data_IF_873367181459
#
_entry.id   IF_873367181459
#
_cell.length_a   1.000
_cell.length_b   1.000
_cell.length_c   1.000
_cell.angle_alpha   90.00
_cell.angle_beta   90.00
_cell.angle_gamma   90.00
#
_symmetry.space_group_name_H-M   'P 1'
#
loop_
_entity.id
_entity.type
_entity.pdbx_description
1 polymer ?
#
# COMPACT_ATOMS: atom_id res chain seq x y z
N UNK A 1 18.20 33.83 -17.99
CA UNK A 1 18.72 32.89 -17.06
C UNK A 1 17.76 32.41 -16.01
N UNK A 2 16.34 31.19 -16.10
CA UNK A 2 15.96 30.92 -15.10
C UNK A 2 16.69 30.07 -14.18
N UNK A 3 16.92 30.59 -13.07
CA UNK A 3 17.36 29.56 -12.17
C UNK A 3 16.75 28.43 -11.61
N UNK A 4 16.86 27.02 -12.01
CA UNK A 4 15.90 26.10 -11.52
C UNK A 4 16.39 25.53 -9.83
N UNK A 5 16.09 25.93 -9.07
CA UNK A 5 16.17 25.75 -7.57
C UNK A 5 16.11 23.95 -7.95
N UNK A 6 16.82 23.25 -8.06
CA UNK A 6 17.39 21.41 -7.61
C UNK A 6 16.69 21.37 -6.23
N UNK A 7 15.36 20.38 -6.28
CA UNK A 7 15.13 20.20 -5.20
C UNK A 7 15.20 18.69 -4.36
N UNK A 8 16.39 19.02 -3.77
CA UNK A 8 16.84 17.40 -4.12
C UNK A 8 15.92 16.59 -3.11
N UNK A 9 16.01 15.58 -3.73
CA UNK A 9 14.35 14.53 -2.89
C UNK A 9 15.33 14.02 -1.66
N UNK A 10 13.99 13.93 -0.63
CA UNK A 10 13.93 13.52 0.48
C UNK A 10 13.20 12.91 0.92
N UNK A 11 13.09 11.59 1.96
CA UNK A 11 13.18 10.60 2.45
C UNK A 11 12.21 11.07 3.94
N UNK A 12 10.89 11.22 4.42
CA UNK A 12 10.96 11.14 5.60
C UNK A 12 10.85 9.95 6.52
N UNK A 13 11.46 10.10 7.01
CA UNK A 13 11.88 8.77 8.28
C UNK A 13 11.92 8.77 9.77
N UNK A 14 10.93 8.91 10.64
CA UNK A 14 10.74 8.94 11.80
C UNK A 14 10.43 10.26 11.89
N UNK A 15 10.02 11.08 11.12
CA UNK A 15 9.98 12.54 11.36
C UNK A 15 11.18 13.18 11.15
N UNK A 16 11.94 12.57 10.66
CA UNK A 16 13.49 13.35 10.24
C UNK A 16 13.43 13.30 8.76
N UNK A 17 14.03 14.04 7.99
CA UNK A 17 13.98 13.91 6.71
C UNK A 17 15.99 14.15 6.30
N UNK A 18 15.92 13.01 5.23
CA UNK A 18 17.10 12.64 5.08
C UNK A 18 17.17 12.84 2.80
N UNK A 19 18.31 13.63 2.85
CA UNK A 19 18.32 13.42 1.17
C UNK A 19 18.53 12.47 0.67
N UNK A 20 18.00 12.01 -0.09
CA UNK A 20 18.21 10.60 -1.37
C UNK A 20 19.56 10.45 -1.40
N UNK A 21 20.49 11.38 -1.68
CA UNK A 21 21.56 11.51 -2.45
C UNK A 21 22.59 11.03 -1.13
N UNK A 22 22.57 11.59 0.29
CA UNK A 22 23.19 11.11 1.35
C UNK A 22 22.74 9.72 1.90
N UNK A 23 21.86 8.80 1.58
CA UNK A 23 21.85 7.60 1.47
C UNK A 23 22.62 6.25 1.19
N UNK A 24 22.98 5.68 1.62
CA UNK A 24 23.89 4.39 1.21
C UNK A 24 22.50 3.86 0.17
N UNK A 25 23.24 2.62 -0.69
CA UNK A 25 22.71 2.07 -1.92
C UNK A 25 22.29 0.94 -1.19
N UNK A 26 22.15 0.08 -0.28
CA UNK A 26 21.45 -0.73 0.08
C UNK A 26 20.48 0.12 0.62
N UNK A 27 20.65 1.10 1.56
CA UNK A 27 19.41 1.86 2.08
C UNK A 27 18.36 1.76 0.83
N UNK A 28 18.79 2.86 -0.55
CA UNK A 28 18.06 2.65 -1.32
C UNK A 28 17.04 1.69 -1.99
N UNK A 29 18.08 0.43 -2.33
CA UNK A 29 17.47 -0.79 -2.45
C UNK A 29 16.59 -1.43 -1.45
N UNK A 30 16.48 -1.23 -0.51
CA UNK A 30 15.24 -1.22 0.43
C UNK A 30 14.35 -0.43 0.84
N UNK A 31 14.54 0.95 0.31
CA UNK A 31 13.30 2.06 -0.14
C UNK A 31 12.59 1.14 -0.89
N UNK A 32 13.14 0.65 -2.07
CA UNK A 32 12.52 0.07 -3.06
C UNK A 32 11.84 -1.30 -3.04
N UNK A 33 11.96 -2.12 -2.07
CA UNK A 33 11.82 -3.06 -1.68
C UNK A 33 10.27 -2.94 -0.75
N UNK A 34 10.56 -1.91 -0.07
CA UNK A 34 9.16 -1.61 1.00
C UNK A 34 8.61 -0.81 -0.11
N UNK A 35 8.41 -0.29 -1.14
CA UNK A 35 7.32 0.31 -1.80
C UNK A 35 7.08 -0.54 -2.84
N UNK A 36 7.28 -2.08 -3.39
CA UNK A 36 6.96 -2.99 -3.78
C UNK A 36 5.91 -3.74 -3.17
N UNK A 37 6.56 -3.91 -1.36
CA UNK A 37 6.05 -4.84 -0.61
C UNK A 37 4.77 -3.68 -0.19
N UNK A 38 4.57 -2.38 -0.31
CA UNK A 38 3.45 -1.74 0.24
C UNK A 38 2.31 -1.81 -1.13
N UNK A 39 2.42 -2.19 -2.45
CA UNK A 39 1.81 -1.96 -3.64
C UNK A 39 1.27 -3.49 -3.56
N UNK A 40 2.06 -4.56 -3.27
CA UNK A 40 1.36 -5.86 -3.01
C UNK A 40 0.28 -5.96 -2.06
N UNK A 41 0.68 -4.93 -0.82
CA UNK A 41 -0.09 -5.00 0.23
C UNK A 41 -1.69 -4.53 -0.09
N UNK A 42 -1.73 -3.27 -1.01
CA UNK A 42 -2.88 -2.53 -1.01
C UNK A 42 -3.30 -3.31 -2.39
N UNK A 43 -2.94 -4.61 -3.34
CA UNK A 43 -3.61 -5.55 -4.20
C UNK A 43 -4.09 -6.72 -3.52
N UNK A 44 -3.52 -7.26 -2.08
CA UNK A 44 -3.97 -7.87 -1.35
C UNK A 44 -5.57 -7.19 -0.52
N UNK A 45 -4.99 -6.47 -0.05
CA UNK A 45 -6.18 -5.64 0.52
C UNK A 45 -8.12 -5.20 -0.69
N UNK A 46 -7.64 -4.91 -1.52
CA UNK A 46 -8.57 -5.25 -2.57
C UNK A 46 -8.99 -6.48 -2.95
N UNK A 47 -8.66 -7.36 -2.96
CA UNK A 47 -8.60 -9.26 -3.12
C UNK A 47 -9.49 -9.36 -2.13
N UNK A 48 -9.34 -9.06 -0.63
CA UNK A 48 -9.75 -9.08 0.59
C UNK A 48 -10.94 -8.66 0.49
N UNK A 49 -11.35 -7.13 0.05
CA UNK A 49 -12.46 -6.91 0.11
C UNK A 49 -13.72 -7.34 -1.22
N UNK A 50 -13.21 -7.56 -2.26
CA UNK A 50 -14.08 -8.60 -2.98
C UNK A 50 -14.57 -9.79 -2.28
N UNK A 51 -13.79 -10.50 -1.39
CA UNK A 51 -13.96 -11.98 -1.06
C UNK A 51 -15.16 -11.52 0.33
N UNK A 52 -14.61 -10.80 0.63
CA UNK A 52 -15.57 -10.43 2.22
C UNK A 52 -17.17 -10.28 1.22
N UNK A 53 -17.02 -9.56 -0.01
CA UNK A 53 -18.48 -8.56 -0.35
C UNK A 53 -19.05 -10.09 -1.34
N UNK A 54 -18.68 -11.09 -1.59
CA UNK A 54 -18.78 -12.41 -2.25
C UNK A 54 -19.62 -13.14 -0.79
N UNK A 55 -18.81 -13.54 0.07
CA UNK A 55 -18.77 -14.03 1.19
C UNK A 55 -20.23 -13.23 2.00
N UNK A 56 -20.77 -12.01 2.04
CA UNK A 56 -21.68 -11.50 2.13
C UNK A 56 -22.93 -11.87 1.60
N UNK A 57 -22.63 -11.96 0.23
CA UNK A 57 -23.68 -12.66 -0.51
C UNK A 57 -24.16 -13.90 -0.43
N UNK A 58 -22.92 -14.33 -0.16
CA UNK A 58 -23.47 -15.99 -0.23
C UNK A 58 -24.12 -16.26 1.05
N UNK A 59 -23.88 -15.65 2.27
CA UNK A 59 -24.91 -15.68 3.41
C UNK A 59 -25.78 -15.56 3.68
N UNK A 60 -26.41 -14.12 2.66
CA UNK A 60 -27.11 -13.57 2.24
C UNK A 60 -28.70 -14.56 1.66
N UNK A 61 -27.90 -15.17 0.29
CA UNK A 61 -28.31 -16.49 -0.42
C UNK A 61 -28.89 -17.76 0.37
N UNK A 62 -27.86 -18.06 1.68
CA UNK A 62 -28.39 -18.63 2.28
C UNK A 62 -29.33 -18.60 3.45
N UNK A 63 -29.22 -17.81 3.94
CA UNK A 63 -30.38 -17.24 5.05
C UNK A 63 -31.54 -16.85 4.37
N UNK A 64 -31.97 -17.14 2.74
CA UNK A 64 -33.43 -16.78 2.47
C UNK A 64 -33.49 -18.20 2.09
N UNK A 65 -32.62 -19.22 1.99
CA UNK A 65 -33.05 -21.17 1.61
C UNK A 65 -33.71 -21.51 3.45
N UNK A 66 -33.22 -21.08 3.85
CA UNK A 66 -33.38 -21.50 5.49
C UNK A 66 -34.50 -21.29 6.25
N UNK A 67 -35.26 -22.29 7.04
CA UNK A 67 -36.78 -22.13 7.28
C UNK A 67 -36.69 -20.75 8.35
N UNK A 68 -37.95 -20.14 7.90
CA UNK A 68 -38.28 -19.15 9.34
C UNK A 68 -38.30 -20.05 10.36
N UNK A 69 -38.31 -19.85 11.53
CA UNK A 69 -38.53 -20.54 12.87
C UNK A 69 -39.77 -19.77 13.59
#
# INVERSE_FOLDING_TARGET
MTTTTAQTPTLDFDGKQYPISSLSEQARVQIGNIQVTDQEIARLRVQLGMAQTARAAYLQALRAQLPTA
#
